data_IF_978288931183
#
_entry.id   IF_978288931183
#
_cell.length_a   1.000
_cell.length_b   1.000
_cell.length_c   1.000
_cell.angle_alpha   90.00
_cell.angle_beta   90.00
_cell.angle_gamma   90.00
#
_symmetry.space_group_name_H-M   'P 1'
#
loop_
_entity.id
_entity.type
_entity.pdbx_description
1 polymer ?
#
# COMPACT_ATOMS: atom_id res chain seq x y z
N UNK A 1 20.74 -1.44 19.33
CA UNK A 1 19.25 -1.71 20.05
C UNK A 1 18.62 -3.14 19.70
N UNK A 2 18.38 -3.63 21.07
CA UNK A 2 17.70 -4.99 20.89
C UNK A 2 16.34 -5.07 19.93
N UNK A 3 16.27 -5.81 19.19
CA UNK A 3 14.56 -6.14 18.58
C UNK A 3 13.78 -7.09 19.62
N UNK A 4 12.53 -6.55 19.61
CA UNK A 4 11.49 -6.71 20.41
C UNK A 4 11.56 -8.77 19.81
N UNK A 5 11.30 -9.37 20.05
CA UNK A 5 10.92 -10.90 19.64
C UNK A 5 9.74 -11.01 19.05
N UNK A 6 8.99 -10.74 19.77
CA UNK A 6 7.26 -10.29 18.95
C UNK A 6 7.64 -9.92 17.24
N UNK A 7 8.37 -8.91 17.56
CA UNK A 7 8.43 -8.35 16.01
C UNK A 7 9.58 -8.82 14.94
N UNK A 8 10.55 -9.33 15.56
CA UNK A 8 11.42 -10.38 14.77
C UNK A 8 10.54 -11.73 14.24
N UNK A 9 9.67 -12.21 15.25
CA UNK A 9 8.82 -13.79 14.66
C UNK A 9 7.92 -13.06 13.41
N UNK A 10 7.01 -11.99 13.72
CA UNK A 10 6.28 -11.15 12.76
C UNK A 10 7.05 -11.24 11.64
N UNK A 11 7.97 -10.74 11.66
CA UNK A 11 8.86 -10.43 10.20
C UNK A 11 9.16 -11.37 9.55
N UNK A 12 9.89 -12.66 10.36
CA UNK A 12 9.91 -13.82 9.88
C UNK A 12 8.58 -14.49 8.76
N UNK A 13 7.76 -14.71 9.79
CA UNK A 13 5.94 -14.91 9.22
C UNK A 13 5.99 -14.17 8.13
N UNK A 14 5.99 -13.06 7.80
CA UNK A 14 5.76 -12.43 6.85
C UNK A 14 6.61 -12.97 5.36
N UNK A 15 7.84 -12.98 5.37
CA UNK A 15 9.17 -13.52 4.77
C UNK A 15 8.53 -15.23 4.10
N UNK A 16 8.41 -15.86 5.27
CA UNK A 16 7.37 -17.53 4.87
C UNK A 16 6.24 -17.65 3.95
N UNK A 17 5.34 -16.52 4.08
CA UNK A 17 4.27 -16.41 3.80
C UNK A 17 4.70 -16.06 2.24
N UNK A 18 5.37 -14.96 2.24
CA UNK A 18 5.70 -14.64 0.49
C UNK A 18 6.57 -15.58 -0.34
N UNK A 19 7.32 -16.50 0.67
CA UNK A 19 8.06 -17.45 0.16
C UNK A 19 7.66 -18.81 -0.20
N UNK A 20 6.16 -19.08 0.49
CA UNK A 20 5.36 -19.90 0.40
C UNK A 20 4.90 -20.99 -0.80
N UNK A 21 5.27 -20.11 -1.77
CA UNK A 21 4.56 -20.84 -3.48
C UNK A 21 3.10 -20.73 -3.48
N UNK A 22 2.45 -20.16 -2.33
CA UNK A 22 1.31 -20.01 -2.40
C UNK A 22 0.51 -18.72 -3.74
N UNK A 23 -0.77 -18.55 -3.88
CA UNK A 23 -0.88 -18.03 -5.15
C UNK A 23 -0.88 -16.33 -4.13
N UNK A 24 -0.94 -15.44 -5.94
CA UNK A 24 -1.18 -14.34 -4.74
C UNK A 24 -2.44 -14.04 -4.09
N UNK A 25 -3.85 -13.74 -4.69
CA UNK A 25 -5.11 -14.31 -3.93
C UNK A 25 -4.96 -14.75 -2.01
N UNK A 26 -4.17 -15.80 -2.37
CA UNK A 26 -3.96 -16.47 -0.97
C UNK A 26 -3.13 -14.96 -0.39
N UNK A 27 -1.84 -15.02 -0.84
CA UNK A 27 -0.86 -14.49 0.15
C UNK A 27 -1.00 -12.94 0.76
N UNK A 28 -1.37 -12.20 -0.53
CA UNK A 28 -1.62 -10.84 -0.04
C UNK A 28 -2.55 -10.61 0.81
N UNK A 29 -3.87 -10.91 1.01
CA UNK A 29 -4.79 -10.79 2.38
C UNK A 29 -4.41 -11.27 3.52
N UNK A 30 -3.51 -12.19 3.65
CA UNK A 30 -2.94 -12.50 4.57
C UNK A 30 -1.98 -11.61 5.20
N UNK A 31 -1.21 -10.85 4.37
CA UNK A 31 -0.08 -10.42 4.13
C UNK A 31 -0.34 -8.96 4.89
N UNK A 32 -1.37 -8.40 4.71
CA UNK A 32 -2.41 -7.21 5.13
C UNK A 32 -2.89 -7.11 6.11
N UNK A 33 -3.12 -8.34 6.69
CA UNK A 33 -3.75 -8.91 7.73
C UNK A 33 -2.57 -8.86 8.88
N UNK A 34 -1.53 -9.78 8.39
CA UNK A 34 -0.26 -9.62 9.16
C UNK A 34 0.60 -8.32 9.45
N UNK A 35 1.06 -7.59 8.07
CA UNK A 35 1.70 -6.44 8.74
C UNK A 35 1.77 -5.50 9.76
N UNK A 36 0.55 -5.70 10.23
CA UNK A 36 0.12 -4.54 11.30
C UNK A 36 0.68 -4.83 12.71
N UNK A 37 1.53 -6.31 12.81
CA UNK A 37 2.55 -7.09 13.88
C UNK A 37 3.69 -6.40 13.71
N UNK A 38 4.39 -5.68 12.58
CA UNK A 38 5.58 -5.15 12.40
C UNK A 38 5.72 -4.05 12.18
N UNK A 39 4.39 -3.39 11.46
CA UNK A 39 4.10 -1.94 10.98
C UNK A 39 3.14 -1.24 11.59
N UNK A 40 2.52 -1.12 13.21
CA UNK A 40 1.21 -0.74 13.42
C UNK A 40 0.23 0.20 12.20
N UNK A 41 -0.80 -0.77 11.41
CA UNK A 41 -1.44 -0.07 10.56
C UNK A 41 -2.76 -0.54 10.57
N UNK A 42 -4.05 -0.59 9.99
CA UNK A 42 -4.98 -0.79 9.99
C UNK A 42 -5.76 -0.15 8.47
N UNK A 43 -6.80 -0.90 7.58
CA UNK A 43 -7.42 -0.77 6.77
C UNK A 43 -6.66 -1.09 5.65
N UNK A 44 -5.54 -1.88 5.54
CA UNK A 44 -4.24 -2.27 4.56
C UNK A 44 -4.95 -2.18 3.55
N UNK A 45 -4.06 -1.77 2.09
CA UNK A 45 -4.80 -1.81 0.92
C UNK A 45 -3.79 -2.42 -0.03
N UNK A 46 -3.34 -3.13 -0.61
CA UNK A 46 -2.87 -3.24 -2.25
C UNK A 46 -3.60 -3.51 -3.46
N UNK A 47 -2.32 -2.79 -4.34
CA UNK A 47 -3.22 -2.04 -5.54
C UNK A 47 -2.07 -2.54 -6.39
N UNK A 48 -2.33 -3.33 -7.21
CA UNK A 48 -1.83 -4.11 -8.36
C UNK A 48 -2.00 -3.23 -9.63
N UNK A 49 -0.90 -3.15 -10.42
CA UNK A 49 -0.88 -2.23 -11.84
C UNK A 49 -0.16 -3.32 -12.56
N UNK A 50 -1.09 -2.85 -13.92
CA UNK A 50 -0.16 -3.16 -14.98
C UNK A 50 0.57 -2.41 -15.30
N UNK A 51 1.71 -2.62 -16.57
CA UNK A 51 2.47 -1.60 -16.98
C UNK A 51 1.95 -0.43 -17.07
N UNK A 52 1.24 -0.05 -17.77
CA UNK A 52 0.31 0.98 -18.05
C UNK A 52 -0.55 1.82 -16.91
N UNK A 53 -0.36 1.10 -15.72
CA UNK A 53 -1.33 1.08 -14.32
C UNK A 53 -2.79 1.76 -15.07
N UNK A 54 -3.41 1.19 -16.14
CA UNK A 54 -4.81 0.96 -16.41
C UNK A 54 -5.61 -0.20 -15.72
N UNK A 55 -4.93 -1.37 -15.50
CA UNK A 55 -5.84 -2.34 -14.74
C UNK A 55 -5.54 -2.37 -13.37
N UNK A 56 -6.42 -1.89 -12.53
CA UNK A 56 -6.02 -1.23 -11.13
C UNK A 56 -7.19 -2.67 -10.49
N UNK A 57 -5.97 -3.22 -10.23
CA UNK A 57 -6.38 -4.87 -9.06
C UNK A 57 -6.34 -3.93 -7.64
N UNK A 58 -7.91 -4.06 -7.01
CA UNK A 58 -7.90 -4.22 -5.46
C UNK A 58 -7.64 -4.85 -5.13
N UNK A 59 -7.05 -5.85 -4.01
CA UNK A 59 -6.68 -6.63 -2.44
C UNK A 59 -6.57 -5.74 -1.30
N UNK A 60 -8.02 -6.08 -0.99
CA UNK A 60 -8.38 -5.41 0.36
C UNK A 60 -8.19 -6.16 1.65
N UNK A 61 -7.66 -5.83 2.38
CA UNK A 61 -7.93 -6.11 4.36
C UNK A 61 -9.61 -6.68 4.46
N UNK A 62 -10.51 -5.84 3.58
CA UNK A 62 -11.92 -6.17 4.23
C UNK A 62 -12.93 -5.82 2.84
N UNK A 63 -14.16 -6.49 2.84
CA UNK A 63 -14.87 -6.13 1.48
C UNK A 63 -15.75 -4.48 2.03
N UNK A 64 -16.04 -3.69 1.26
CA UNK A 64 -16.55 -2.69 0.86
C UNK A 64 -17.86 -3.00 -0.28
N UNK A 65 -18.84 -3.20 0.57
CA UNK A 65 -20.18 -3.31 -0.59
C UNK A 65 -20.34 -1.74 -1.53
N UNK A 66 -20.15 -0.71 -0.90
CA UNK A 66 -20.96 0.10 -1.30
C UNK A 66 -19.74 1.25 -1.96
N UNK A 67 -18.41 0.82 -2.09
CA UNK A 67 -17.36 1.29 -2.72
C UNK A 67 -17.74 1.55 -4.06
N UNK A 68 -17.85 0.23 -4.54
CA UNK A 68 -17.67 -0.37 -5.68
C UNK A 68 -18.33 0.41 -7.05
N UNK A 69 -19.42 1.02 -6.58
CA UNK A 69 -20.26 2.04 -7.56
C UNK A 69 -19.82 3.18 -8.21
N UNK A 70 -19.02 3.92 -7.14
CA UNK A 70 -18.30 5.12 -6.83
C UNK A 70 -17.11 5.60 -7.11
N UNK A 71 -16.43 4.31 -6.88
CA UNK A 71 -15.15 4.41 -6.84
C UNK A 71 -14.32 4.78 -8.24
N UNK A 72 -14.77 4.16 -9.38
CA UNK A 72 -14.30 4.61 -10.26
C UNK A 72 -14.13 6.15 -10.86
N UNK A 73 -15.34 6.35 -11.17
CA UNK A 73 -15.79 7.81 -11.03
C UNK A 73 -15.05 8.98 -10.00
N UNK A 74 -14.84 8.84 -8.80
CA UNK A 74 -13.92 9.64 -7.88
C UNK A 74 -12.01 9.22 -8.14
N UNK A 75 -11.73 8.23 -8.31
CA UNK A 75 -10.51 7.98 -9.27
C UNK A 75 -10.01 8.35 -10.32
N UNK A 76 -11.12 8.50 -11.23
CA UNK A 76 -10.84 9.18 -12.39
C UNK A 76 -10.94 10.66 -12.11
N UNK A 77 -11.47 11.32 -11.50
CA UNK A 77 -11.55 12.59 -11.48
C UNK A 77 -10.52 13.87 -10.59
N UNK A 78 -9.90 12.89 -9.34
CA UNK A 78 -8.67 12.63 -8.68
C UNK A 78 -7.49 12.70 -9.33
N UNK A 79 -7.45 11.18 -10.48
CA UNK A 79 -6.41 10.96 -10.87
C UNK A 79 -6.37 12.13 -12.47
N UNK A 80 -6.17 12.98 -12.49
CA UNK A 80 -5.72 13.50 -13.80
C UNK A 80 -4.57 12.89 -14.83
N UNK A 81 -4.40 13.56 -16.00
CA UNK A 81 -2.96 12.56 -16.44
C UNK A 81 -1.55 13.33 -15.99
N UNK A 82 -1.97 14.86 -14.96
CA UNK A 82 -0.96 15.72 -14.74
C UNK A 82 -0.82 15.22 -13.41
N UNK A 83 -1.76 14.76 -12.78
CA UNK A 83 -2.04 14.23 -11.20
C UNK A 83 -1.30 12.85 -11.68
N UNK A 84 -1.50 11.78 -12.24
CA UNK A 84 -0.58 10.79 -12.71
C UNK A 84 0.56 10.42 -13.26
N UNK A 85 1.09 11.10 -13.64
CA UNK A 85 2.63 12.00 -14.62
C UNK A 85 3.39 12.48 -13.16
N UNK A 86 3.09 13.54 -12.17
CA UNK A 86 3.35 13.58 -10.65
C UNK A 86 4.05 11.91 -9.90
N UNK A 87 2.71 11.29 -9.76
CA UNK A 87 2.53 10.35 -8.85
C UNK A 87 3.37 9.18 -9.64
N UNK A 88 4.00 9.20 -10.93
CA UNK A 88 4.95 8.28 -11.62
C UNK A 88 6.41 9.43 -11.18
N UNK A 89 6.43 10.19 -11.19
CA UNK A 89 7.84 10.94 -10.76
C UNK A 89 7.92 10.78 -9.44
N UNK A 90 7.22 10.51 -8.36
CA UNK A 90 7.73 10.78 -7.38
C UNK A 90 7.77 8.84 -6.83
N UNK A 91 7.08 7.83 -7.65
CA UNK A 91 6.94 6.75 -7.09
C UNK A 91 9.04 5.98 -7.85
N UNK A 92 9.00 6.76 -9.02
CA UNK A 92 10.56 6.89 -9.35
C UNK A 92 11.47 7.25 -8.62
N UNK A 93 10.85 8.37 -7.75
CA UNK A 93 12.34 8.81 -6.81
C UNK A 93 12.61 8.12 -5.35
N UNK A 94 10.96 7.69 -5.19
CA UNK A 94 10.81 7.60 -4.12
C UNK A 94 10.44 5.67 -3.76
N UNK A 95 11.02 4.69 -3.13
CA UNK A 95 10.17 3.39 -3.06
C UNK A 95 9.27 3.61 -2.04
N UNK A 96 9.45 4.43 -1.18
CA UNK A 96 8.43 3.98 -0.26
C UNK A 96 7.79 6.53 0.31
N UNK A 97 6.61 6.35 0.24
CA UNK A 97 6.02 7.67 0.54
C UNK A 97 5.25 7.52 1.35
N UNK A 98 5.84 8.35 3.07
CA UNK A 98 4.49 8.85 3.70
C UNK A 98 3.60 9.86 4.14
N UNK A 99 3.89 10.67 3.00
CA UNK A 99 2.75 11.88 3.12
C UNK A 99 2.72 12.34 1.78
N UNK A 100 1.48 12.05 1.86
CA UNK A 100 0.25 12.37 0.28
C UNK A 100 0.08 13.60 0.37
N UNK A 101 0.32 14.42 1.10
CA UNK A 101 0.88 16.02 0.20
C UNK A 101 1.60 16.67 -0.70
N UNK A 102 2.58 15.45 -1.05
CA UNK A 102 3.57 15.53 -1.83
C UNK A 102 2.68 15.29 -3.48
N UNK A 103 1.74 14.89 -3.38
CA UNK A 103 1.14 13.72 -4.32
C UNK A 103 0.26 15.49 -5.28
N UNK A 104 -0.81 15.96 -4.14
CA UNK A 104 -0.79 17.16 -3.90
C UNK A 104 -1.39 17.57 -2.72
N UNK A 105 -0.82 18.90 -2.47
CA UNK A 105 -1.05 19.97 -1.35
C UNK A 105 -2.39 19.75 -0.93
N UNK A 106 -3.58 19.53 -1.81
CA UNK A 106 -5.27 20.07 -1.38
C UNK A 106 -5.60 18.44 -1.39
N UNK A 107 -4.66 17.16 -0.60
CA UNK A 107 -4.96 15.90 -0.90
C UNK A 107 -6.17 15.99 0.09
N UNK A 108 -6.10 16.45 1.28
CA UNK A 108 -6.97 16.32 2.46
C UNK A 108 -8.31 17.19 2.23
N UNK A 109 -8.29 18.08 0.92
CA UNK A 109 -9.28 18.60 0.98
C UNK A 109 -10.06 18.44 -0.25
N UNK A 110 -9.70 17.07 -1.12
CA UNK A 110 -9.88 16.49 -2.33
C UNK A 110 -11.97 15.24 -2.02
N UNK A 111 -11.92 15.17 -3.01
CA UNK A 111 -12.80 13.94 -2.85
C UNK A 111 -12.39 12.44 -2.65
N UNK A 112 -11.35 12.13 -3.02
CA UNK A 112 -10.36 11.19 -3.02
C UNK A 112 -10.14 10.62 -1.65
N UNK A 113 -9.56 11.83 -0.94
CA UNK A 113 -10.01 11.69 0.26
C UNK A 113 -11.17 11.68 1.21
N UNK A 114 -12.31 12.71 0.93
CA UNK A 114 -12.94 12.93 1.71
C UNK A 114 -14.11 11.51 1.61
N UNK A 115 -14.12 11.40 0.98
CA UNK A 115 -15.25 9.82 -0.15
C UNK A 115 -14.36 8.78 -0.07
N UNK A 116 -13.14 8.44 -0.18
CA UNK A 116 -12.83 7.04 -0.15
C UNK A 116 -11.17 6.95 0.92
N UNK A 117 -10.94 7.55 1.58
CA UNK A 117 -10.13 7.63 2.28
C UNK A 117 -10.47 7.53 4.06
N UNK A 118 -11.33 8.67 4.28
CA UNK A 118 -11.56 9.30 5.36
C UNK A 118 -12.46 8.66 6.16
N UNK A 119 -13.56 7.73 5.01
CA UNK A 119 -14.71 7.08 5.75
C UNK A 119 -14.23 5.86 6.43
N UNK A 120 -12.77 5.11 6.22
CA UNK A 120 -11.87 3.90 6.81
C UNK A 120 -10.97 4.52 7.36
N UNK A 121 -10.58 5.87 7.97
CA UNK A 121 -9.86 6.22 8.78
C UNK A 121 -8.47 5.86 8.15
N UNK A 122 -8.29 5.75 6.70
CA UNK A 122 -7.14 6.36 5.53
C UNK A 122 -6.45 7.66 5.80
N UNK A 123 -6.24 8.07 7.07
CA UNK A 123 -5.45 9.47 7.53
C UNK A 123 -4.13 9.69 7.02
N UNK A 124 -3.31 9.24 7.78
CA UNK A 124 -1.61 8.70 7.45
C UNK A 124 -1.30 7.85 6.70
N UNK A 125 -1.06 7.75 5.36
CA UNK A 125 -0.69 6.89 4.15
C UNK A 125 0.95 6.20 4.20
N UNK A 126 0.96 5.16 4.02
CA UNK A 126 2.83 4.73 4.08
C UNK A 126 2.37 3.51 2.57
N UNK A 127 3.01 4.59 1.19
CA UNK A 127 2.49 4.08 0.52
C UNK A 127 4.22 3.22 0.06
N UNK A 128 4.16 2.13 -0.43
CA UNK A 128 5.84 1.31 -0.60
C UNK A 128 5.17 0.93 -2.14
N UNK A 129 6.11 1.01 -3.08
CA UNK A 129 6.11 0.40 -4.71
C UNK A 129 6.84 -0.93 -4.22
N UNK A 130 6.00 -1.64 -5.20
CA UNK A 130 6.36 -3.05 -5.17
C UNK A 130 6.71 -3.07 -6.62
N UNK A 131 8.51 -3.44 -6.76
CA UNK A 131 8.78 -3.75 -8.06
C UNK A 131 9.51 -4.92 -8.19
N UNK A 132 9.13 -5.13 -9.68
CA UNK A 132 9.66 -6.59 -10.24
C UNK A 132 10.79 -6.65 -11.13
N UNK A 133 12.01 -6.01 -11.55
CA UNK A 133 12.87 -6.07 -12.63
C UNK A 133 12.68 -4.94 -12.73
N UNK A 134 12.62 -4.18 -11.59
CA UNK A 134 12.89 -2.35 -11.93
C UNK A 134 11.43 -1.94 -12.28
N UNK A 135 10.40 -2.92 -12.68
CA UNK A 135 9.02 -2.34 -13.16
C UNK A 135 8.19 -2.14 -12.24
N UNK A 136 7.41 -1.17 -11.63
CA UNK A 136 6.12 -0.90 -10.62
C UNK A 136 5.24 -2.18 -11.36
N UNK A 137 4.69 -3.23 -9.83
CA UNK A 137 3.94 -4.18 -10.03
C UNK A 137 2.65 -4.10 -9.31
N UNK A 138 2.81 -3.37 -8.24
CA UNK A 138 2.00 -2.92 -7.27
C UNK A 138 2.77 -1.75 -6.17
N UNK A 139 1.21 -1.65 -5.53
CA UNK A 139 0.99 -0.60 -4.18
C UNK A 139 0.91 -0.84 -2.81
N UNK A 140 1.62 -0.92 -1.82
CA UNK A 140 1.36 -1.62 -0.51
C UNK A 140 0.70 -0.16 0.19
N UNK A 141 -0.10 -0.09 0.61
CA UNK A 141 -0.74 0.95 1.54
C UNK A 141 -0.90 0.78 2.28
N UNK A 142 -0.31 1.06 3.76
CA UNK A 142 -0.84 0.91 5.03
C UNK A 142 -0.94 2.47 5.48
N UNK A 143 -1.93 2.16 6.43
CA UNK A 143 -2.96 3.44 6.98
C UNK A 143 -3.02 3.25 8.44
N UNK A 144 -3.48 4.85 8.92
CA UNK A 144 -3.74 4.90 10.26
C UNK A 144 -4.80 5.86 10.80
N UNK A 145 -5.27 6.40 11.58
CA UNK A 145 -6.54 7.03 12.14
C UNK A 145 -5.73 8.41 11.80
N UNK A 146 -6.57 9.71 12.10
CA UNK A 146 -6.00 10.60 12.56
C UNK A 146 -5.94 10.85 13.87
N UNK A 147 -6.01 10.24 14.83
CA UNK A 147 -6.16 10.24 15.94
C UNK A 147 -4.34 9.47 16.52
N UNK A 148 -4.38 8.57 15.34
CA UNK A 148 -2.41 7.77 15.73
C UNK A 148 -1.32 9.18 15.28
N UNK A 149 -0.21 8.88 15.36
CA UNK A 149 0.50 9.39 14.79
C UNK A 149 1.33 9.30 14.00
N UNK A 150 1.78 9.66 12.34
CA UNK A 150 2.12 9.63 11.39
C UNK A 150 3.47 8.41 11.26
N UNK A 151 3.78 7.71 10.10
CA UNK A 151 4.83 7.30 9.90
C UNK A 151 5.86 7.79 10.32
N UNK A 152 7.32 7.14 10.91
CA UNK A 152 8.02 8.03 10.96
C UNK A 152 9.40 7.20 10.62
N UNK A 153 10.28 7.55 10.15
CA UNK A 153 11.68 6.95 9.42
C UNK A 153 12.00 5.62 9.72
N UNK A 154 11.85 4.63 11.16
CA UNK A 154 11.83 3.56 11.14
C UNK A 154 10.76 2.77 10.44
N UNK A 155 9.58 2.89 10.49
CA UNK A 155 8.54 2.51 9.84
C UNK A 155 8.66 2.33 8.20
N UNK A 156 9.10 3.39 7.78
CA UNK A 156 9.10 3.92 6.41
C UNK A 156 10.51 2.30 5.88
N UNK A 157 11.67 2.53 6.91
CA UNK A 157 12.60 1.48 6.91
C UNK A 157 12.44 0.04 6.79
N UNK A 158 11.24 -0.39 7.65
CA UNK A 158 10.57 -1.47 7.51
C UNK A 158 9.31 -1.53 6.66
N UNK A 159 9.01 -1.04 5.88
CA UNK A 159 8.29 -0.93 4.76
C UNK A 159 9.03 -1.19 3.53
N UNK A 160 10.06 -0.87 3.22
CA UNK A 160 11.20 -0.97 2.24
C UNK A 160 11.61 -2.45 2.40
N UNK A 161 11.92 -2.54 3.76
CA UNK A 161 12.50 -4.20 3.98
C UNK A 161 11.80 -5.61 3.48
N UNK A 162 10.31 -5.06 3.69
CA UNK A 162 8.96 -5.83 3.40
C UNK A 162 8.96 -6.04 1.73
N UNK A 163 8.98 -5.36 0.95
CA UNK A 163 8.66 -5.49 -0.85
C UNK A 163 9.35 -5.77 -1.59
N UNK A 164 10.60 -6.78 -1.61
CA UNK A 164 10.99 -7.38 -2.30
C UNK A 164 10.26 -8.56 -1.88
N UNK A 165 10.21 -8.93 -0.87
CA UNK A 165 9.03 -10.54 0.05
C UNK A 165 7.85 -10.26 -0.85
N UNK A 166 7.39 -9.68 -1.12
CA UNK A 166 5.82 -9.13 -1.83
C UNK A 166 6.14 -8.98 -3.47
N UNK A 167 7.21 -8.16 -3.82
CA UNK A 167 7.50 -8.76 -5.12
C UNK A 167 7.69 -10.13 -5.97
N UNK A 168 8.33 -11.22 -4.47
CA UNK A 168 8.80 -12.43 -4.98
C UNK A 168 7.18 -13.21 -5.03
N UNK A 169 6.37 -13.14 -4.11
CA UNK A 169 4.95 -13.44 -3.62
C UNK A 169 4.24 -13.25 -5.43
N UNK A 170 4.30 -11.84 -5.62
CA UNK A 170 3.40 -11.76 -7.03
C UNK A 170 4.30 -12.27 -8.41
N UNK A 171 5.50 -12.66 -8.34
CA UNK A 171 6.17 -13.12 -8.99
C UNK A 171 5.64 -14.66 -9.76
N UNK A 172 5.69 -15.76 -8.19
CA UNK A 172 5.47 -17.40 -8.07
C UNK A 172 3.58 -17.57 -8.61
N UNK A 173 3.06 -17.25 -8.46
CA UNK A 173 1.94 -17.00 -8.88
C UNK A 173 1.44 -17.11 -10.16
N UNK A 174 2.22 -17.59 -11.26
CA UNK A 174 2.48 -18.64 -12.83
C UNK A 174 2.93 -19.86 -12.80
#
# INVERSE_FOLDING_TARGET
>A
MKQNPKHSHAMAYLRQLCCSGLDKETVIPEFLRTVQAVIPSGSNVFTGFDEQFENLSYMLEFSIPDLAESTPEILSGFFTPECKSRFYGLLRQHTVLADATLLDKKFYQSDMYNMLYRPYDQHYGLWGVVTQRGKPVGLLNLFRPRTHQPFNTREQTLCKQLLPYLAHALAGGG
#
